data_IF_756051919851
#
_entry.id   IF_756051919851
#
_cell.length_a   1.000
_cell.length_b   1.000
_cell.length_c   1.000
_cell.angle_alpha   90.00
_cell.angle_beta   90.00
_cell.angle_gamma   90.00
#
_symmetry.space_group_name_H-M   'P 1'
#
loop_
_entity.id
_entity.type
_entity.pdbx_description
1 polymer ?
#
# COMPACT_ATOMS: atom_id res chain seq x y z
N UNK A 1 8.65 -14.27 6.46
CA UNK A 1 7.40 -13.60 7.01
C UNK A 1 8.59 -11.84 6.28
N UNK A 2 8.12 -11.90 4.99
CA UNK A 2 8.68 -10.35 4.29
C UNK A 2 9.21 -9.69 5.04
N UNK A 3 10.26 -8.89 5.45
CA UNK A 3 10.33 -7.46 6.05
C UNK A 3 10.86 -6.79 5.43
N UNK A 4 10.64 -5.96 4.53
CA UNK A 4 11.14 -4.89 3.93
C UNK A 4 11.00 -3.70 4.59
N UNK A 5 12.64 -3.58 5.01
CA UNK A 5 12.98 -2.57 5.58
C UNK A 5 13.20 -1.56 4.37
N UNK A 6 13.14 -1.67 3.24
CA UNK A 6 13.06 -0.34 1.90
C UNK A 6 12.08 -0.54 0.95
N UNK A 7 12.29 -0.07 0.08
CA UNK A 7 11.61 -0.02 -0.59
C UNK A 7 10.46 -1.33 -1.43
N UNK A 8 9.28 -1.16 -1.94
CA UNK A 8 8.86 -2.47 -2.30
C UNK A 8 8.54 -1.95 -3.68
N UNK A 9 8.70 -3.02 -4.55
CA UNK A 9 8.24 -2.97 -5.70
C UNK A 9 8.08 -4.53 -6.30
N UNK A 10 6.02 -4.55 -5.95
CA UNK A 10 5.89 -5.64 -6.20
C UNK A 10 4.47 -5.66 -7.97
N UNK A 11 4.98 -6.54 -8.61
CA UNK A 11 3.96 -6.69 -9.89
C UNK A 11 3.17 -8.27 -9.49
N UNK A 12 1.80 -8.45 -9.76
CA UNK A 12 1.39 -9.60 -10.29
C UNK A 12 0.62 -9.25 -11.53
N UNK A 13 0.35 -10.39 -11.98
CA UNK A 13 -0.66 -10.64 -12.93
C UNK A 13 -2.68 -11.21 -12.47
N UNK A 14 -1.98 -11.97 -11.70
CA UNK A 14 -3.36 -13.49 -11.27
C UNK A 14 -3.19 -13.48 -9.94
N UNK A 15 -2.34 -12.65 -9.16
CA UNK A 15 -2.06 -13.77 -7.78
C UNK A 15 -2.05 -12.31 -6.82
N UNK A 16 -3.01 -12.06 -5.96
CA UNK A 16 -2.95 -11.06 -4.45
C UNK A 16 -1.73 -10.78 -4.53
N UNK A 17 -1.10 -8.80 -4.69
CA UNK A 17 -0.58 -8.56 -3.68
C UNK A 17 -0.83 -8.29 -2.17
N UNK A 18 -0.15 -9.13 -1.53
CA UNK A 18 -0.26 -8.81 0.13
C UNK A 18 0.77 -7.93 1.15
N UNK A 19 1.20 -6.81 0.87
CA UNK A 19 2.54 -5.76 1.83
C UNK A 19 1.92 -5.48 3.38
N UNK A 20 2.26 -6.98 4.03
CA UNK A 20 1.98 -6.84 5.68
C UNK A 20 2.49 -6.56 6.28
N UNK A 21 4.31 -6.01 6.14
CA UNK A 21 5.11 -5.19 6.46
C UNK A 21 5.02 -4.06 7.00
N UNK A 22 5.55 -3.17 7.30
CA UNK A 22 5.78 -1.71 7.14
C UNK A 22 6.63 -1.05 6.51
N UNK A 23 6.23 -0.42 5.36
CA UNK A 23 7.01 0.25 4.46
C UNK A 23 7.29 1.11 5.02
N UNK A 24 9.08 1.57 4.58
CA UNK A 24 9.53 2.97 4.42
C UNK A 24 10.15 3.25 3.44
N UNK A 25 9.65 4.25 3.03
CA UNK A 25 10.46 4.99 1.27
C UNK A 25 9.12 4.52 0.43
N UNK A 26 9.43 3.98 -0.83
CA UNK A 26 7.99 3.63 -1.36
C UNK A 26 7.71 2.48 -1.51
N UNK A 27 6.47 2.49 -1.91
CA UNK A 27 5.47 0.91 -2.81
C UNK A 27 4.85 1.25 -3.67
N UNK A 28 5.50 0.42 -4.55
CA UNK A 28 4.80 0.17 -5.78
C UNK A 28 4.15 -0.85 -6.36
N UNK A 29 3.10 -0.89 -6.36
CA UNK A 29 2.47 -2.22 -6.74
C UNK A 29 1.38 -1.99 -7.92
N UNK A 30 1.48 -3.27 -8.53
CA UNK A 30 0.69 -3.09 -9.89
C UNK A 30 0.11 -4.66 -10.13
N UNK A 31 -1.34 -4.56 -10.26
CA UNK A 31 -2.12 -5.49 -11.01
C UNK A 31 -3.19 -5.83 -11.93
N UNK A 32 -2.93 -7.32 -11.80
CA UNK A 32 -4.31 -7.19 -13.42
C UNK A 32 -5.52 -7.65 -13.36
N UNK A 33 -5.51 -8.77 -12.01
CA UNK A 33 -6.73 -9.45 -11.79
C UNK A 33 -7.30 -9.65 -10.59
N UNK A 34 -6.12 -9.50 -9.71
CA UNK A 34 -6.29 -9.80 -8.34
C UNK A 34 -6.71 -8.27 -7.53
N UNK A 35 -6.93 -8.40 -5.98
CA UNK A 35 -6.56 -7.33 -4.90
C UNK A 35 -5.54 -6.96 -5.08
N UNK A 36 -5.31 -5.61 -4.32
CA UNK A 36 -3.76 -5.19 -3.69
C UNK A 36 -4.47 -5.25 -2.32
N UNK A 37 -3.61 -5.40 -1.53
CA UNK A 37 -3.67 -5.11 0.05
C UNK A 37 -2.19 -4.61 0.42
N UNK A 38 -2.22 -3.18 0.70
CA UNK A 38 -1.07 -2.59 1.66
C UNK A 38 -1.15 -2.37 3.32
N UNK A 39 -0.56 -2.28 3.94
CA UNK A 39 -0.26 -2.86 5.34
C UNK A 39 0.64 -1.23 5.32
N UNK A 40 0.64 0.00 6.55
CA UNK A 40 1.08 1.30 6.70
C UNK A 40 1.32 0.76 8.07
N UNK A 41 2.52 1.01 8.20
CA UNK A 41 2.74 1.01 10.37
C UNK A 41 1.85 2.36 10.63
N UNK A 42 1.36 1.93 12.14
CA UNK A 42 1.18 3.13 12.36
C UNK A 42 1.01 4.19 13.10
N UNK A 43 2.83 4.17 13.17
CA UNK A 43 3.61 5.84 13.31
C UNK A 43 4.24 5.71 12.25
N UNK A 44 3.99 5.69 10.93
CA UNK A 44 4.17 6.20 9.90
C UNK A 44 3.11 6.73 8.71
N UNK A 45 3.54 7.95 8.18
CA UNK A 45 3.02 9.23 7.57
C UNK A 45 2.48 8.21 6.19
N UNK A 46 1.80 8.29 5.34
CA UNK A 46 1.22 7.85 4.03
C UNK A 46 0.82 8.67 2.97
N UNK A 47 2.04 8.72 1.82
CA UNK A 47 0.94 9.61 0.98
C UNK A 47 0.84 8.63 -0.48
N UNK A 48 -0.41 8.74 -0.45
CA UNK A 48 -1.54 7.61 -1.10
C UNK A 48 -1.90 8.34 -2.97
N UNK A 49 -1.22 7.52 -3.06
CA UNK A 49 -1.95 7.28 -5.33
C UNK A 49 -2.18 6.08 -5.20
N UNK A 50 -3.21 5.56 -5.35
CA UNK A 50 -4.17 4.84 -5.67
C UNK A 50 -5.50 4.61 -6.48
N UNK A 51 -5.58 3.83 -7.84
CA UNK A 51 -6.18 3.60 -8.48
C UNK A 51 -6.46 2.09 -9.34
N UNK A 52 -7.87 2.02 -8.95
CA UNK A 52 -8.19 0.57 -9.60
C UNK A 52 -9.38 0.90 -10.32
N UNK A 53 -9.36 0.24 -12.21
CA UNK A 53 -9.87 0.65 -13.22
C UNK A 53 -11.23 0.31 -13.46
N UNK A 54 -11.40 -1.22 -12.65
CA UNK A 54 -12.77 -1.52 -12.76
C UNK A 54 -12.85 -2.45 -11.32
N UNK A 55 -12.82 -1.72 -9.98
CA UNK A 55 -12.85 -1.71 -8.83
C UNK A 55 -12.76 -0.80 -8.35
N UNK A 56 -12.59 -1.34 -6.78
CA UNK A 56 -12.62 0.25 -5.62
C UNK A 56 -11.78 0.42 -4.77
N UNK A 57 -11.16 1.62 -4.44
CA UNK A 57 -10.17 2.04 -3.75
C UNK A 57 -10.65 2.07 -2.15
N UNK A 58 -10.19 1.31 -1.59
CA UNK A 58 -10.62 1.75 -0.17
C UNK A 58 -9.62 1.92 1.16
N UNK A 59 -9.56 3.17 1.37
CA UNK A 59 -8.12 4.13 2.68
C UNK A 59 -8.99 3.79 3.42
N UNK A 60 -8.66 3.22 4.75
CA UNK A 60 -8.67 3.52 5.94
C UNK A 60 -7.51 3.88 6.98
N UNK A 61 -6.36 4.31 6.49
CA UNK A 61 -5.28 5.41 6.85
C UNK A 61 -6.07 6.11 7.78
N UNK A 62 -6.05 6.71 9.01
CA UNK A 62 -5.86 7.96 9.48
C UNK A 62 -5.51 9.16 8.91
N UNK A 63 -5.40 10.23 8.28
CA UNK A 63 -5.02 11.55 7.83
C UNK A 63 -4.13 11.74 9.14
N UNK A 64 -3.09 11.77 8.58
CA UNK A 64 -1.98 12.09 9.71
C UNK A 64 -1.16 13.41 8.62
N UNK A 65 -0.74 14.32 9.64
CA UNK A 65 0.05 15.38 9.27
C UNK A 65 1.44 14.79 8.68
N UNK A 66 1.21 14.91 7.12
CA UNK A 66 2.63 14.35 6.66
C UNK A 66 4.09 15.26 6.85
N UNK A 67 4.84 14.40 7.77
CA UNK A 67 6.27 15.11 8.62
C UNK A 67 6.20 15.57 10.02
N UNK A 68 4.77 14.52 10.30
CA UNK A 68 5.33 15.17 12.12
C UNK A 68 6.05 13.54 12.87
N UNK A 69 5.86 12.62 12.22
CA UNK A 69 6.66 11.38 12.27
C UNK A 69 7.50 10.98 11.25
N UNK A 70 8.86 10.68 11.59
CA UNK A 70 10.07 10.60 10.67
C UNK A 70 9.99 9.97 9.59
N UNK A 71 9.59 8.67 9.69
CA UNK A 71 8.80 7.93 8.69
C UNK A 71 7.83 8.06 7.89
N UNK A 72 7.71 8.06 6.63
CA UNK A 72 6.76 8.77 5.46
C UNK A 72 7.24 7.73 4.49
N UNK A 73 5.38 6.95 4.06
CA UNK A 73 5.66 6.35 3.07
C UNK A 73 4.85 6.53 2.25
N UNK A 74 5.17 6.90 0.50
CA UNK A 74 4.34 6.45 -0.95
C UNK A 74 4.07 5.52 -1.38
N UNK A 75 3.07 5.53 -1.25
CA UNK A 75 2.28 3.89 -1.93
C UNK A 75 1.71 4.72 -3.67
N UNK A 76 2.39 3.87 -4.13
CA UNK A 76 1.66 4.16 -5.62
C UNK A 76 1.15 2.53 -5.83
N UNK A 77 -0.28 2.39 -6.09
CA UNK A 77 -1.08 1.54 -6.40
C UNK A 77 -2.20 1.41 -7.58
N UNK A 78 -1.78 0.39 -8.34
CA UNK A 78 -2.40 0.00 -9.88
C UNK A 78 -2.94 -0.85 -9.84
N UNK A 79 -4.28 -0.89 -9.93
CA UNK A 79 -5.20 -2.55 -10.20
C UNK A 79 -6.30 -1.88 -11.63
N UNK A 80 -6.53 -2.69 -12.17
CA UNK A 80 -7.63 -3.04 -13.16
C UNK A 80 -8.98 -3.90 -12.97
N UNK A 81 -8.99 -4.83 -12.39
CA UNK A 81 -10.07 -5.28 -12.25
C UNK A 81 -11.19 -5.49 -10.82
N UNK A 82 -10.07 -6.34 -9.82
CA UNK A 82 -10.69 -5.51 -8.05
C UNK A 82 -10.80 -4.59 -7.49
N UNK A 83 -10.79 -4.16 -6.30
CA UNK A 83 -10.02 -3.33 -5.27
C UNK A 83 -8.64 -3.16 -5.11
N UNK A 84 -8.25 -2.02 -4.61
CA UNK A 84 -7.12 -1.82 -3.61
C UNK A 84 -7.75 -1.69 -2.52
N UNK A 85 -7.26 -1.98 -1.05
CA UNK A 85 -7.79 -2.20 0.14
C UNK A 85 -6.06 -1.38 0.87
N UNK A 86 -6.24 -0.31 1.93
CA UNK A 86 -5.41 0.30 2.14
C UNK A 86 -5.80 0.29 3.54
N UNK A 87 -4.76 0.14 4.84
CA UNK A 87 -4.92 -0.31 6.01
C UNK A 87 -3.84 -0.33 6.93
N UNK A 88 -3.99 0.39 8.39
CA UNK A 88 -2.87 0.42 9.42
C UNK A 88 -2.70 -1.23 9.39
N UNK A 89 -1.15 -1.49 9.46
CA UNK A 89 -0.38 -2.68 9.94
C UNK A 89 -0.17 -2.61 11.51
N UNK A 90 -0.77 -3.40 12.53
CA UNK A 90 0.00 -3.92 13.65
C UNK A 90 1.08 -4.38 13.14
N UNK A 91 2.51 -3.78 13.89
CA UNK A 91 3.90 -4.08 14.01
C UNK A 91 3.63 -5.61 14.90
#
# INVERSE_FOLDING_TARGET
MDRADGDVVAKAADCPIRNSGPTRGMAKLENSSDGIEVGVSEHTSAVVDAESTNGTVRNSLSVQDAGRSGDSVEIHARNRRDGIVLRRALD
#
